data_IF_186123669109
#
_entry.id   IF_186123669109
#
_cell.length_a   1.000
_cell.length_b   1.000
_cell.length_c   1.000
_cell.angle_alpha   90.00
_cell.angle_beta   90.00
_cell.angle_gamma   90.00
#
_symmetry.space_group_name_H-M   'P 1'
#
loop_
_entity.id
_entity.type
_entity.pdbx_description
1 polymer ?
#
# COMPACT_ATOMS: atom_id res chain seq x y z
N UNK A 1 -2.51 -0.16 -21.76
CA UNK A 1 -2.91 0.06 -21.01
C UNK A 1 -1.25 -0.20 -19.99
N UNK A 2 -0.32 0.31 -18.78
CA UNK A 2 0.15 0.60 -18.39
C UNK A 2 -0.20 0.29 -16.57
N UNK A 3 0.20 -0.51 -15.62
CA UNK A 3 -0.50 -0.78 -14.51
C UNK A 3 0.11 -0.38 -13.44
N UNK A 4 -0.53 0.38 -12.55
CA UNK A 4 0.67 0.76 -11.25
C UNK A 4 1.12 -0.26 -10.40
N UNK A 5 1.97 -0.22 -9.82
CA UNK A 5 2.40 -1.28 -8.50
C UNK A 5 2.95 -0.27 -7.64
N UNK A 6 2.41 -0.74 -6.42
CA UNK A 6 2.63 -0.68 -5.07
C UNK A 6 3.78 -1.60 -4.69
N UNK A 7 5.00 -1.32 -4.22
CA UNK A 7 6.11 -2.23 -3.81
C UNK A 7 6.02 -2.28 -2.58
N UNK A 8 5.40 -3.13 -1.99
CA UNK A 8 5.20 -3.88 -0.61
C UNK A 8 7.16 -4.01 -0.30
N UNK A 9 7.11 -3.64 1.35
CA UNK A 9 8.22 -4.63 1.64
C UNK A 9 8.23 -4.59 2.94
N UNK A 10 8.60 -6.11 3.39
CA UNK A 10 8.59 -6.37 4.75
C UNK A 10 9.12 -5.89 5.99
N UNK A 11 9.41 -4.84 5.83
CA UNK A 11 10.02 -4.04 7.02
C UNK A 11 9.64 -4.07 8.59
N UNK A 12 8.45 -3.90 8.81
CA UNK A 12 8.20 -4.96 10.44
C UNK A 12 6.94 -5.83 10.26
N UNK A 13 6.88 -6.46 11.97
CA UNK A 13 5.01 -7.26 12.25
C UNK A 13 4.40 -6.04 12.95
N UNK A 14 4.48 -5.11 13.42
CA UNK A 14 3.73 -3.58 13.41
C UNK A 14 4.15 -2.52 13.03
N UNK A 15 3.28 -1.78 13.08
CA UNK A 15 3.40 -0.17 12.53
C UNK A 15 4.32 0.25 13.04
N UNK A 16 4.56 0.03 14.14
CA UNK A 16 5.98 1.12 14.91
C UNK A 16 7.67 0.19 15.26
N UNK A 17 7.29 -0.65 14.31
CA UNK A 17 8.49 -1.79 13.97
C UNK A 17 8.83 -0.80 12.07
N UNK A 18 7.99 -0.29 11.56
CA UNK A 18 8.13 0.29 10.11
C UNK A 18 8.74 1.59 10.72
N UNK A 19 10.08 2.01 9.58
CA UNK A 19 10.34 3.37 9.64
C UNK A 19 9.75 4.30 9.00
N UNK A 20 10.08 5.45 8.90
CA UNK A 20 9.74 6.20 7.65
C UNK A 20 8.39 5.94 6.42
N UNK A 21 6.80 6.68 6.43
CA UNK A 21 6.33 5.91 5.89
C UNK A 21 5.31 6.93 5.40
N UNK A 22 5.21 6.86 3.86
CA UNK A 22 4.36 7.85 3.47
C UNK A 22 3.00 8.24 4.25
N UNK A 23 2.59 9.58 4.23
CA UNK A 23 1.22 9.90 4.81
C UNK A 23 0.14 9.26 4.02
N UNK A 24 -1.43 9.42 4.08
CA UNK A 24 -2.02 9.13 2.92
C UNK A 24 -2.41 10.33 1.96
N UNK A 25 -1.50 11.84 2.50
CA UNK A 25 -1.86 12.82 1.47
C UNK A 25 -0.80 12.38 0.25
N UNK A 26 0.59 12.05 0.97
CA UNK A 26 1.33 11.99 -0.19
C UNK A 26 1.37 11.03 -0.70
N UNK A 27 0.49 9.84 -0.72
CA UNK A 27 0.20 8.94 -1.46
C UNK A 27 -0.87 9.11 -2.29
N UNK A 28 -2.05 10.43 -2.37
CA UNK A 28 -2.61 10.50 -3.27
C UNK A 28 -1.61 11.16 -4.34
N UNK A 29 -0.79 12.02 -3.91
CA UNK A 29 -0.22 13.22 -4.59
C UNK A 29 0.68 12.08 -5.75
N UNK A 30 1.16 11.13 -5.42
CA UNK A 30 1.92 10.01 -5.99
C UNK A 30 0.64 9.69 -7.26
N UNK A 31 -0.27 8.89 -6.54
CA UNK A 31 -1.03 8.37 -7.45
C UNK A 31 -1.68 9.19 -8.21
N UNK A 32 -2.36 10.75 -8.18
CA UNK A 32 -2.71 11.60 -9.05
C UNK A 32 -1.91 11.80 -10.06
N UNK A 33 -0.86 11.81 -10.21
CA UNK A 33 -0.07 11.51 -11.44
C UNK A 33 -0.34 10.81 -12.37
N UNK A 34 -0.91 9.91 -12.28
CA UNK A 34 -1.51 8.50 -13.53
C UNK A 34 -3.00 8.34 -13.43
N UNK A 35 -3.39 7.84 -14.67
CA UNK A 35 -4.53 8.20 -15.25
C UNK A 35 -5.84 7.40 -13.75
N UNK A 36 -6.45 8.10 -14.19
CA UNK A 36 -7.80 7.59 -12.98
C UNK A 36 -8.48 6.54 -13.06
N UNK A 37 -8.35 5.39 -14.73
CA UNK A 37 -8.99 4.50 -14.66
C UNK A 37 -7.71 3.39 -15.06
N UNK A 38 -6.90 3.47 -14.49
CA UNK A 38 -5.70 2.76 -14.06
C UNK A 38 -5.37 2.16 -12.93
N UNK A 39 -5.50 0.33 -13.36
CA UNK A 39 -5.19 -0.77 -11.80
C UNK A 39 -4.44 -0.14 -11.15
N UNK A 40 -4.66 -0.10 -10.19
CA UNK A 40 -3.36 -0.54 -9.13
C UNK A 40 -3.19 -1.85 -8.50
N UNK A 41 -1.89 -2.39 -8.44
CA UNK A 41 -1.55 -3.49 -7.06
C UNK A 41 -0.93 -3.17 -6.57
N UNK A 42 -0.84 -3.99 -5.48
CA UNK A 42 0.40 -4.36 -4.75
C UNK A 42 1.26 -5.63 -4.77
N UNK A 43 2.28 -5.33 -5.37
CA UNK A 43 3.27 -6.09 -5.63
C UNK A 43 4.20 -6.82 -4.29
N UNK A 44 4.71 -7.60 -4.08
CA UNK A 44 4.42 -8.31 -2.79
C UNK A 44 5.79 -8.91 -3.30
N UNK A 45 6.68 -10.22 -2.24
CA UNK A 45 7.68 -10.83 -2.84
C UNK A 45 8.96 -10.27 -4.09
N UNK A 46 9.52 -9.47 -3.74
CA UNK A 46 10.14 -8.68 -5.30
C UNK A 46 9.25 -9.35 -6.35
N UNK A 47 7.82 -9.04 -7.01
CA UNK A 47 7.52 -9.38 -8.14
C UNK A 47 7.06 -10.42 -8.44
N UNK A 48 6.97 -11.51 -7.09
CA UNK A 48 6.62 -12.84 -7.13
C UNK A 48 5.14 -13.15 -6.97
N UNK A 49 4.42 -12.14 -6.16
CA UNK A 49 2.88 -12.36 -6.05
C UNK A 49 2.34 -10.84 -6.11
N UNK A 50 1.14 -10.65 -6.68
CA UNK A 50 0.26 -9.70 -6.42
C UNK A 50 -1.25 -9.36 -5.56
N UNK A 51 -1.63 -8.12 -5.14
CA UNK A 51 -2.92 -8.42 -4.91
C UNK A 51 -3.34 -7.23 -5.43
N UNK A 52 -4.77 -7.42 -5.78
CA UNK A 52 -5.68 -6.19 -6.64
C UNK A 52 -5.68 -4.94 -4.93
N UNK A 53 -5.85 -3.65 -5.15
CA UNK A 53 -6.57 -3.11 -4.01
C UNK A 53 -8.03 -2.97 -4.81
N UNK A 54 -8.94 -2.91 -3.94
CA UNK A 54 -10.66 -2.97 -4.11
C UNK A 54 -10.79 -1.88 -2.70
N UNK A 55 -12.40 -1.82 -2.98
CA UNK A 55 -12.84 -0.64 -1.86
C UNK A 55 -12.71 -1.37 -0.19
N UNK A 56 -13.04 -3.32 -0.47
CA UNK A 56 -13.02 -3.77 1.05
C UNK A 56 -11.48 -4.16 1.46
N UNK A 57 -10.60 -3.55 0.19
CA UNK A 57 -9.01 -3.99 0.85
C UNK A 57 -8.59 -2.83 1.78
N UNK A 58 -9.49 -1.47 2.08
CA UNK A 58 -9.00 -0.77 2.93
C UNK A 58 -9.64 -0.39 3.84
N UNK A 59 -9.28 -0.64 5.59
CA UNK A 59 -10.21 -0.89 6.53
C UNK A 59 -9.46 0.30 7.26
N UNK A 60 -10.00 0.83 8.32
CA UNK A 60 -9.59 1.75 9.58
C UNK A 60 -9.10 0.92 10.97
N UNK A 61 -8.16 0.42 11.36
CA UNK A 61 -7.56 -0.69 12.21
C UNK A 61 -6.96 0.51 13.69
N UNK A 62 -7.15 -0.23 15.06
CA UNK A 62 -6.31 0.38 15.89
C UNK A 62 -5.21 0.05 16.25
N UNK A 63 -4.62 0.33 16.58
CA UNK A 63 -3.38 -0.51 17.26
C UNK A 63 -3.47 -1.18 17.98
N UNK A 64 -3.59 -2.82 18.46
CA UNK A 64 -3.54 -3.58 19.24
C UNK A 64 -3.05 -3.60 20.42
N UNK A 65 -3.20 -2.83 21.19
CA UNK A 65 -2.23 -2.84 22.45
C UNK A 65 -1.82 -3.93 22.87
N UNK A 66 -0.74 -4.75 22.93
CA UNK A 66 0.13 -5.78 22.89
C UNK A 66 -0.25 -5.51 24.66
N UNK A 67 -0.90 -6.70 25.13
CA UNK A 67 -0.91 -7.20 26.70
C UNK A 67 0.21 -7.33 27.24
#
# INVERSE_FOLDING_TARGET
MTNVYIDSRRDGYSPSQCHDTMTVGELIDILSQYDEDQPVYIRNDNGYTYGSVQMDSVTEGEEDEDE
#
